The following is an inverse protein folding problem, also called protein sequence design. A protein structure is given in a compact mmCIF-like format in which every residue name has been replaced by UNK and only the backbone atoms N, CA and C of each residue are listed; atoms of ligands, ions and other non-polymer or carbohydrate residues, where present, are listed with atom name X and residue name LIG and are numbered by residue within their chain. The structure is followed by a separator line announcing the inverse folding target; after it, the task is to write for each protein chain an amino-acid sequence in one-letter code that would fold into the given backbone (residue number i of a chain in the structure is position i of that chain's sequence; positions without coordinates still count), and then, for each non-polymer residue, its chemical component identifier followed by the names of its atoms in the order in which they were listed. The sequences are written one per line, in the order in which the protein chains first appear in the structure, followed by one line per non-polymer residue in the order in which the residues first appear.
data_IF_527402642745
#
_entry.id   IF_527402642745
#
_cell.length_a   1.000
_cell.length_b   1.000
_cell.length_c   1.000
_cell.angle_alpha   90.00
_cell.angle_beta   90.00
_cell.angle_gamma   90.00
#
_symmetry.space_group_name_H-M   'P 1'
#
loop_
_entity.id
_entity.type
_entity.pdbx_description
1 polymer ?
#
# COMPACT_ATOMS: atom_id res chain seq x y z
N UNK A 1 39.82 39.90 17.05
CA UNK A 1 39.47 38.13 17.35
C UNK A 1 40.23 37.04 16.66
N UNK A 2 40.59 36.32 17.44
CA UNK A 2 41.91 35.44 16.79
C UNK A 2 41.30 34.50 16.07
N UNK A 3 41.59 34.37 14.64
CA UNK A 3 41.52 33.47 13.80
C UNK A 3 41.24 31.77 14.06
N UNK A 4 41.70 31.19 15.31
CA UNK A 4 41.25 30.43 15.83
C UNK A 4 40.06 29.85 16.86
N UNK A 5 39.60 31.09 17.35
CA UNK A 5 38.47 31.64 18.07
C UNK A 5 37.47 31.59 16.94
N UNK A 6 37.88 32.00 15.82
CA UNK A 6 36.49 31.74 14.71
C UNK A 6 35.85 30.71 14.34
N UNK A 7 37.85 29.76 14.08
CA UNK A 7 37.58 28.45 13.44
C UNK A 7 36.62 27.60 14.62
N UNK A 8 37.07 27.66 15.66
CA UNK A 8 36.45 26.29 16.63
C UNK A 8 35.07 26.77 16.94
N UNK A 9 34.13 27.87 16.88
CA UNK A 9 33.10 28.21 16.62
C UNK A 9 32.19 27.79 15.61
N UNK A 10 33.01 28.14 14.43
CA UNK A 10 32.56 27.01 13.28
C UNK A 10 32.03 26.28 13.46
N UNK A 11 33.31 25.01 14.11
CA UNK A 11 33.54 23.02 14.24
C UNK A 11 32.15 23.19 15.38
N UNK A 12 31.87 24.08 16.12
CA UNK A 12 30.70 23.59 17.50
C UNK A 12 29.20 23.80 17.11
N UNK A 13 29.29 25.20 16.03
CA UNK A 13 27.98 25.36 15.56
C UNK A 13 27.46 24.35 14.14
N UNK A 14 28.53 24.08 13.51
CA UNK A 14 28.13 22.94 12.38
C UNK A 14 28.02 21.20 12.90
N UNK A 15 28.34 21.36 14.17
CA UNK A 15 28.46 19.63 14.92
C UNK A 15 27.10 19.54 15.59
N UNK A 16 26.57 20.92 16.13
CA UNK A 16 25.37 20.51 17.11
C UNK A 16 24.20 20.28 16.36
N UNK A 17 24.12 20.94 14.78
CA UNK A 17 23.23 20.54 13.77
C UNK A 17 22.56 19.46 13.67
N UNK A 18 23.51 18.95 12.86
CA UNK A 18 23.61 17.35 12.14
C UNK A 18 23.00 16.45 13.58
N UNK A 19 22.80 16.78 14.43
CA UNK A 19 22.39 15.41 15.99
C UNK A 19 20.90 15.67 16.30
N UNK A 20 19.95 16.73 15.52
CA UNK A 20 18.35 17.01 15.90
C UNK A 20 17.46 16.25 14.63
N UNK A 21 17.87 15.50 13.97
CA UNK A 21 16.89 14.80 12.88
C UNK A 21 16.32 13.55 13.43
N UNK A 22 17.41 12.75 14.26
CA UNK A 22 17.15 11.20 13.84
C UNK A 22 16.26 10.99 15.45
N UNK A 23 15.02 11.43 15.70
CA UNK A 23 14.13 10.61 16.30
C UNK A 23 12.92 10.80 16.26
N UNK A 24 11.90 10.30 15.10
CA UNK A 24 10.44 9.89 15.36
C UNK A 24 10.14 8.92 14.27
N UNK A 25 9.85 7.13 14.65
CA UNK A 25 8.97 6.58 14.18
C UNK A 25 10.06 5.24 13.24
N UNK A 26 9.64 4.62 14.23
CA UNK A 26 9.90 2.80 13.89
C UNK A 26 8.34 2.24 14.81
N UNK A 27 7.70 1.87 13.72
CA UNK A 27 6.71 0.58 14.20
C UNK A 27 6.33 -0.12 13.06
N UNK A 28 7.37 -1.07 12.73
CA UNK A 28 6.45 -2.40 12.80
C UNK A 28 5.07 -2.81 11.61
N UNK A 29 5.31 -3.49 10.74
CA UNK A 29 4.40 -4.61 10.43
C UNK A 29 5.06 -5.38 9.55
N UNK A 30 4.52 -6.85 10.17
CA UNK A 30 4.97 -8.19 9.73
C UNK A 30 3.85 -8.51 8.36
N UNK A 31 5.09 -9.14 7.26
CA UNK A 31 4.62 -10.56 6.76
C UNK A 31 3.45 -10.59 5.54
N UNK A 32 3.42 -10.73 5.08
CA UNK A 32 2.84 -12.59 4.47
C UNK A 32 2.54 -12.27 2.79
N UNK A 33 3.43 -13.02 2.61
CA UNK A 33 3.60 -13.74 0.48
C UNK A 33 2.15 -14.07 0.21
N UNK A 34 1.93 -13.78 -0.96
CA UNK A 34 0.78 -14.56 -1.42
C UNK A 34 0.83 -14.70 -3.16
N UNK A 35 1.08 -16.16 -3.90
CA UNK A 35 1.04 -16.74 -4.86
C UNK A 35 0.44 -16.03 -5.89
N UNK A 36 0.60 -15.98 -7.65
CA UNK A 36 -0.28 -15.49 -8.25
C UNK A 36 -0.90 -16.65 -8.92
N UNK A 37 -2.62 -16.63 -8.75
CA UNK A 37 -3.14 -17.91 -9.74
C UNK A 37 -3.89 -17.24 -11.12
N UNK A 38 -3.04 -18.12 -11.97
CA UNK A 38 -3.10 -17.89 -13.49
C UNK A 38 -4.82 -17.49 -13.89
N UNK A 39 -5.40 -16.95 -14.63
CA UNK A 39 -6.76 -16.32 -15.42
C UNK A 39 -6.52 -17.47 -16.30
N UNK A 40 -7.88 -18.35 -16.31
CA UNK A 40 -8.20 -19.25 -17.57
C UNK A 40 -9.60 -18.49 -18.00
N UNK A 41 -9.48 -18.06 -19.06
CA UNK A 41 -10.72 -17.53 -20.12
C UNK A 41 -11.59 -18.83 -20.76
N UNK A 42 -13.21 -19.16 -20.79
CA UNK A 42 -13.30 -19.85 -21.05
C UNK A 42 -14.13 -19.74 -23.07
N UNK A 43 -13.74 -20.33 -23.87
CA UNK A 43 -13.61 -19.60 -25.08
C UNK A 43 -15.70 -20.05 -25.68
N UNK A 44 -16.13 -19.61 -26.56
CA UNK A 44 -17.29 -19.60 -26.69
C UNK A 44 -17.59 -20.50 -27.98
N UNK A 45 -18.99 -21.13 -27.50
CA UNK A 45 -19.29 -22.75 -28.49
C UNK A 45 -19.81 -22.28 -29.66
N UNK A 46 -19.37 -22.97 -30.89
CA UNK A 46 -20.58 -22.60 -31.95
C UNK A 46 -21.72 -23.41 -32.10
N UNK A 47 -22.09 -22.09 -33.37
CA UNK A 47 -23.83 -22.76 -33.83
C UNK A 47 -24.06 -23.91 -34.69
N UNK A 48 -24.37 -24.74 -34.17
CA UNK A 48 -25.26 -25.86 -34.87
C UNK A 48 -26.29 -25.88 -35.50
N UNK A 49 -26.35 -25.80 -36.84
CA UNK A 49 -27.85 -25.66 -37.75
C UNK A 49 -28.84 -26.60 -37.86
N UNK A 50 -30.37 -27.11 -38.66
CA UNK A 50 -31.20 -28.24 -38.40
C UNK A 50 -31.17 -29.18 -39.66
N UNK A 51 -32.08 -30.25 -39.54
CA UNK A 51 -32.22 -30.69 -40.68
C UNK A 51 -34.13 -30.57 -40.38
N UNK A 52 -34.74 -30.52 -41.60
CA UNK A 52 -35.62 -30.96 -42.33
C UNK A 52 -37.08 -31.69 -41.80
N UNK A 53 -38.05 -31.06 -42.95
CA UNK A 53 -39.36 -31.55 -42.85
C UNK A 53 -39.55 -32.92 -43.74
N UNK A 54 -40.26 -33.99 -43.53
CA UNK A 54 -41.10 -33.68 -44.49
C UNK A 54 -43.00 -33.77 -44.57
N UNK A 55 -43.66 -33.24 -45.19
CA UNK A 55 -44.54 -33.04 -46.12
C UNK A 55 -46.07 -34.15 -45.98
N UNK A 56 -47.07 -33.87 -46.57
CA UNK A 56 -48.10 -34.16 -45.99
C UNK A 56 -49.48 -34.95 -45.97
N UNK A 57 -50.85 -34.33 -45.61
CA UNK A 57 -51.94 -35.47 -45.72
C UNK A 57 -53.22 -34.55 -44.77
N UNK A 58 -53.79 -34.14 -45.80
CA UNK A 58 -55.38 -33.75 -45.52
C UNK A 58 -56.60 -34.32 -46.48
N UNK A 59 -57.52 -34.03 -46.02
CA UNK A 59 -58.59 -34.18 -44.45
C UNK A 59 -59.17 -35.18 -44.94
N UNK A 60 -60.29 -35.75 -44.00
CA UNK A 60 -61.69 -36.31 -43.84
C UNK A 60 -62.11 -35.98 -42.93
N UNK A 61 -63.63 -34.98 -43.29
CA UNK A 61 -64.90 -34.27 -42.63
C UNK A 61 -64.99 -35.21 -42.18
N UNK A 62 -65.94 -35.75 -41.16
CA UNK A 62 -67.15 -35.78 -40.48
C UNK A 62 -67.39 -35.36 -39.14
N UNK A 63 -68.34 -34.18 -38.76
CA UNK A 63 -69.21 -34.03 -37.64
C UNK A 63 -70.03 -35.47 -37.49
N UNK A 64 -70.65 -35.25 -36.26
CA UNK A 64 -70.25 -34.58 -35.33
C UNK A 64 -71.21 -36.18 -34.05
N UNK A 65 -70.54 -35.83 -32.88
CA UNK A 65 -70.92 -36.55 -31.35
C UNK A 65 -69.91 -36.61 -30.47
N UNK A 66 -70.51 -36.19 -28.88
CA UNK A 66 -70.46 -35.77 -27.67
C UNK A 66 -69.52 -34.92 -27.22
N UNK A 67 -69.90 -34.10 -26.66
CA UNK A 67 -69.47 -32.76 -25.47
C UNK A 67 -68.78 -33.65 -24.66
N UNK A 68 -67.70 -33.92 -24.24
CA UNK A 68 -67.43 -34.76 -22.27
C UNK A 68 -67.73 -33.52 -21.82
N UNK A 69 -67.96 -33.33 -20.44
CA UNK A 69 -68.08 -32.55 -19.41
C UNK A 69 -66.85 -31.31 -19.50
N UNK A 70 -66.68 -30.40 -19.08
CA UNK A 70 -65.14 -29.72 -18.75
C UNK A 70 -64.91 -30.31 -17.24
N UNK A 71 -63.51 -30.76 -17.76
CA UNK A 71 -62.85 -30.99 -16.79
C UNK A 71 -62.17 -30.19 -15.52
N UNK A 72 -62.71 -30.29 -14.83
CA UNK A 72 -62.31 -29.10 -13.64
C UNK A 72 -60.46 -29.14 -13.69
N UNK A 73 -59.66 -28.28 -14.20
CA UNK A 73 -58.70 -28.01 -13.77
C UNK A 73 -57.89 -27.82 -12.57
N UNK A 74 -57.39 -29.43 -11.99
CA UNK A 74 -57.02 -29.49 -10.86
C UNK A 74 -55.92 -28.30 -10.19
N UNK A 75 -55.93 -27.68 -9.49
CA UNK A 75 -55.13 -26.32 -9.02
C UNK A 75 -53.68 -26.63 -9.12
N UNK A 76 -53.37 -26.41 -10.08
CA UNK A 76 -51.77 -25.93 -10.20
C UNK A 76 -50.93 -26.19 -9.16
N UNK A 77 -49.59 -26.77 -8.48
CA UNK A 77 -49.61 -26.94 -7.41
C UNK A 77 -48.69 -25.19 -7.16
N UNK A 78 -49.59 -24.71 -6.11
CA UNK A 78 -49.12 -22.98 -5.79
C UNK A 78 -47.86 -23.56 -5.20
N UNK A 79 -46.79 -23.07 -5.94
CA UNK A 79 -45.21 -22.83 -5.36
C UNK A 79 -45.44 -21.49 -4.31
N UNK A 80 -44.85 -22.07 -3.10
CA UNK A 80 -45.01 -20.83 -2.07
C UNK A 80 -44.37 -20.05 -2.09
N UNK A 81 -44.92 -18.92 -1.85
CA UNK A 81 -44.29 -17.15 -2.09
C UNK A 81 -43.09 -16.98 -1.80
N UNK A 82 -41.96 -16.98 -2.72
CA UNK A 82 -40.70 -16.71 -2.49
C UNK A 82 -40.73 -15.39 -1.65
N UNK A 83 -40.22 -15.25 -0.85
CA UNK A 83 -39.90 -14.04 -0.20
C UNK A 83 -38.33 -14.07 -0.21
N UNK A 84 -38.01 -12.41 -0.41
CA UNK A 84 -36.85 -11.49 -0.48
C UNK A 84 -36.47 -10.60 0.63
N UNK A 85 -35.29 -9.90 1.31
CA UNK A 85 -34.84 -9.05 2.34
C UNK A 85 -34.76 -8.34 1.36
N UNK A 86 -35.45 -6.86 1.96
CA UNK A 86 -36.04 -5.91 1.36
C UNK A 86 -34.80 -4.53 1.82
N UNK A 87 -33.86 -5.28 3.00
CA UNK A 87 -32.78 -5.05 3.38
C UNK A 87 -31.74 -5.70 4.09
N UNK A 88 -30.58 -5.36 4.47
CA UNK A 88 -29.72 -5.63 4.53
C UNK A 88 -30.26 -5.92 6.50
N UNK A 89 -29.97 -7.25 6.53
CA UNK A 89 -30.52 -7.62 8.26
C UNK A 89 -29.08 -7.88 8.61
N UNK A 90 -28.93 -7.48 9.87
CA UNK A 90 -28.30 -7.69 10.89
C UNK A 90 -28.36 -8.02 12.28
N UNK A 91 -27.79 -8.89 12.55
CA UNK A 91 -27.90 -9.66 14.16
C UNK A 91 -26.78 -9.76 14.76
N UNK A 92 -26.44 -9.11 15.81
CA UNK A 92 -25.17 -9.07 16.78
C UNK A 92 -25.26 -10.64 17.98
N UNK A 93 -24.03 -11.31 17.46
CA UNK A 93 -24.39 -12.62 18.01
C UNK A 93 -23.05 -12.58 18.96
N UNK A 94 -23.13 -13.46 20.21
CA UNK A 94 -21.75 -13.25 20.81
C UNK A 94 -20.53 -13.88 19.80
N UNK A 95 -20.76 -14.36 18.99
CA UNK A 95 -19.48 -14.80 17.88
C UNK A 95 -19.30 -13.21 17.24
N UNK A 96 -19.92 -12.36 17.03
CA UNK A 96 -19.94 -11.45 16.18
C UNK A 96 -21.35 -10.80 14.83
N UNK A 97 -20.88 -10.07 14.24
CA UNK A 97 -22.43 -9.34 13.55
C UNK A 97 -22.24 -10.66 12.24
N UNK A 98 -23.76 -11.14 12.29
CA UNK A 98 -24.30 -11.82 11.36
C UNK A 98 -24.99 -11.44 9.89
N UNK A 99 -24.63 -10.97 9.08
CA UNK A 99 -25.76 -10.51 8.24
C UNK A 99 -26.46 -11.14 6.96
N UNK A 100 -27.59 -10.96 6.52
CA UNK A 100 -28.35 -11.09 5.79
C UNK A 100 -27.99 -9.41 4.21
N UNK A 101 -27.42 -9.97 3.48
CA UNK A 101 -27.80 -9.34 2.32
C UNK A 101 -28.98 -8.52 1.83
N UNK A 102 -29.08 -7.33 1.11
CA UNK A 102 -30.93 -6.92 0.74
C UNK A 102 -30.54 -7.63 -0.07
N UNK A 103 -32.06 -8.19 -1.55
CA UNK A 103 -32.52 -8.86 -2.21
C UNK A 103 -31.99 -10.15 -2.11
N UNK A 104 -31.76 -10.93 -1.18
CA UNK A 104 -31.53 -12.43 -0.94
C UNK A 104 -33.14 -12.89 -0.85
N UNK A 105 -32.85 -14.66 -1.87
CA UNK A 105 -33.85 -15.17 -1.20
C UNK A 105 -34.11 -15.73 0.22
N UNK A 106 -35.04 -15.89 1.09
CA UNK A 106 -34.84 -16.27 2.24
C UNK A 106 -36.25 -17.20 2.73
N UNK A 107 -36.02 -18.08 3.46
CA UNK A 107 -37.34 -18.47 3.81
C UNK A 107 -38.26 -17.88 5.06
N UNK A 108 -39.34 -17.60 4.85
CA UNK A 108 -40.16 -16.70 5.70
C UNK A 108 -40.29 -18.26 6.41
N UNK A 109 -40.13 -18.11 8.04
CA UNK A 109 -40.67 -19.06 9.14
C UNK A 109 -41.72 -18.15 9.97
N UNK A 110 -41.63 -17.08 10.11
CA UNK A 110 -42.88 -16.48 10.73
C UNK A 110 -42.60 -15.01 10.15
N UNK A 111 -43.84 -14.12 10.70
CA UNK A 111 -43.42 -12.67 10.29
C UNK A 111 -42.72 -12.11 10.86
N UNK A 112 -42.22 -12.99 11.68
CA UNK A 112 -40.81 -12.18 12.65
C UNK A 112 -39.71 -12.90 12.28
N UNK A 113 -39.50 -14.06 12.02
CA UNK A 113 -38.07 -14.81 11.77
C UNK A 113 -38.08 -15.33 9.99
N UNK A 114 -37.25 -15.21 10.03
CA UNK A 114 -36.52 -15.98 8.39
C UNK A 114 -35.37 -16.94 8.78
N UNK A 115 -35.14 -18.21 7.91
CA UNK A 115 -34.09 -18.92 7.90
C UNK A 115 -33.70 -18.46 6.56
N UNK A 116 -32.31 -18.07 7.06
CA UNK A 116 -31.19 -17.80 5.84
C UNK A 116 -29.86 -19.59 6.26
N UNK A 117 -29.39 -19.63 5.04
CA UNK A 117 -28.29 -20.81 5.73
C UNK A 117 -27.98 -21.68 6.36
N UNK A 118 -29.46 -21.82 6.96
CA UNK A 118 -29.46 -22.67 8.28
C UNK A 118 -29.69 -21.83 9.52
N UNK A 119 -29.30 -20.64 9.32
CA UNK A 119 -29.75 -19.78 10.87
C UNK A 119 -31.17 -18.69 11.15
N UNK A 120 -31.76 -18.76 11.83
CA UNK A 120 -32.47 -18.08 12.28
C UNK A 120 -32.43 -16.04 12.17
N UNK A 121 -33.00 -15.61 11.27
CA UNK A 121 -32.89 -14.35 11.89
C UNK A 121 -34.39 -13.60 12.09
N UNK A 122 -33.97 -12.98 13.32
CA UNK A 122 -35.41 -12.01 13.97
C UNK A 122 -35.54 -10.84 12.57
N UNK A 123 -36.41 -10.24 11.96
CA UNK A 123 -37.10 -9.50 11.24
C UNK A 123 -38.02 -8.93 11.28
N UNK A 124 -38.31 -7.73 11.01
CA UNK A 124 -39.59 -6.92 10.78
C UNK A 124 -40.41 -7.68 9.34
N UNK A 125 -41.19 -7.27 9.69
CA UNK A 125 -42.57 -7.61 8.50
C UNK A 125 -41.83 -6.45 7.41
N UNK A 126 -41.77 -5.47 7.62
CA UNK A 126 -41.15 -4.42 6.55
C UNK A 126 -39.88 -4.89 6.02
N UNK A 127 -39.37 -5.71 5.88
CA UNK A 127 -37.74 -6.19 5.74
C UNK A 127 -37.86 -7.37 4.59
N UNK A 128 -39.08 -7.66 4.40
CA UNK A 128 -39.45 -8.90 3.56
C UNK A 128 -40.21 -7.96 2.55
N UNK A 129 -39.93 -8.98 1.44
CA UNK A 129 -40.66 -8.22 -0.28
C UNK A 129 -41.11 -9.64 -0.79
N UNK A 130 -42.26 -9.85 -1.27
CA UNK A 130 -42.42 -10.85 -2.38
C UNK A 130 -42.37 -9.90 -4.03
N UNK A 131 -42.28 -8.87 -3.76
CA UNK A 131 -42.19 -7.88 -4.95
C UNK A 131 -40.99 -8.24 -5.56
N UNK A 132 -40.87 -9.09 -6.95
CA UNK A 132 -39.56 -8.84 -7.69
C UNK A 132 -39.23 -8.09 -8.05
N UNK A 133 -39.85 -6.83 -8.59
CA UNK A 133 -39.66 -5.54 -8.77
C UNK A 133 -38.77 -4.65 -7.54
N UNK A 134 -39.39 -4.85 -6.43
CA UNK A 134 -38.41 -4.23 -5.62
C UNK A 134 -37.25 -4.77 -5.01
N UNK A 135 -36.74 -5.94 -5.18
CA UNK A 135 -35.71 -6.49 -5.36
C UNK A 135 -34.69 -6.85 -6.63
N UNK A 136 -35.14 -6.51 -8.02
CA UNK A 136 -34.45 -5.91 -9.02
C UNK A 136 -33.99 -4.37 -8.71
N UNK A 137 -34.45 -3.66 -8.03
CA UNK A 137 -34.03 -2.01 -7.80
C UNK A 137 -33.15 -2.16 -6.82
N UNK A 138 -33.34 -3.19 -5.69
CA UNK A 138 -32.17 -3.20 -4.83
C UNK A 138 -30.58 -3.64 -5.35
N UNK A 139 -31.01 -4.93 -6.38
CA UNK A 139 -29.93 -5.38 -6.61
C UNK A 139 -28.85 -3.90 -7.73
N UNK A 140 -29.89 -3.59 -8.45
CA UNK A 140 -29.50 -2.62 -9.09
C UNK A 140 -28.47 -1.42 -8.47
N UNK A 141 -29.05 -1.06 -7.45
CA UNK A 141 -28.94 -0.04 -6.86
C UNK A 141 -27.23 -0.17 -6.14
N UNK A 142 -26.92 -2.04 -5.50
CA UNK A 142 -25.89 -2.95 -4.70
C UNK A 142 -24.79 -2.73 -5.96
N UNK A 143 -25.36 -2.86 -7.42
CA UNK A 143 -24.68 -3.19 -8.08
C UNK A 143 -23.45 -1.49 -8.61
N UNK A 144 -24.46 -0.82 -8.86
CA UNK A 144 -23.64 0.59 -9.00
C UNK A 144 -23.03 0.98 -7.53
N UNK A 145 -23.67 0.44 -6.74
CA UNK A 145 -22.86 0.85 -5.23
C UNK A 145 -21.57 -0.05 -5.17
N UNK A 146 -21.46 -1.17 -4.85
CA UNK A 146 -20.10 -2.15 -5.77
C UNK A 146 -19.11 -1.21 -6.57
N UNK A 147 -19.95 -1.00 -8.17
CA UNK A 147 -18.87 -0.16 -9.22
C UNK A 147 -17.76 0.92 -8.62
N UNK A 148 -18.97 1.66 -7.93
CA UNK A 148 -17.78 3.14 -6.93
C UNK A 148 -16.87 2.48 -6.20
N UNK A 149 -17.32 1.56 -5.54
CA UNK A 149 -16.27 1.29 -4.37
C UNK A 149 -15.16 0.99 -5.30
N UNK A 150 -15.42 -0.46 -6.46
CA UNK A 150 -14.00 -1.02 -6.86
C UNK A 150 -13.16 0.40 -7.72
N UNK A 151 -14.27 1.59 -8.23
CA UNK A 151 -13.54 2.37 -9.06
C UNK A 151 -12.65 3.50 -8.15
N UNK A 152 -13.50 3.54 -6.74
CA UNK A 152 -12.50 4.25 -5.76
C UNK A 152 -10.96 3.30 -5.51
N UNK A 153 -11.41 2.31 -5.15
CA UNK A 153 -10.11 1.16 -4.45
C UNK A 153 -8.83 1.43 -5.50
N UNK A 154 -8.78 1.47 -7.29
CA UNK A 154 -8.13 1.42 -8.02
C UNK A 154 -7.96 2.80 -8.38
N UNK A 155 -8.81 3.28 -7.86
CA UNK A 155 -7.74 5.08 -7.87
C UNK A 155 -6.84 5.17 -6.83
N UNK A 156 -7.49 5.02 -5.66
CA UNK A 156 -6.48 5.10 -4.82
C UNK A 156 -5.08 4.03 -4.53
N UNK A 157 -5.60 2.81 -5.45
CA UNK A 157 -4.36 2.43 -5.00
C UNK A 157 -3.28 2.40 -6.35
N UNK A 158 -3.81 3.39 -7.64
CA UNK A 158 -2.97 4.42 -8.30
C UNK A 158 -2.26 4.95 -7.63
N UNK A 159 -2.87 5.98 -6.81
CA UNK A 159 -2.04 6.80 -5.96
C UNK A 159 -1.59 6.91 -4.92
N UNK A 160 -1.75 5.32 -4.21
CA UNK A 160 -0.90 5.05 -3.09
C UNK A 160 1.04 4.65 -4.06
N UNK A 161 0.83 3.93 -4.98
CA UNK A 161 1.75 3.64 -6.21
C UNK A 161 2.56 4.66 -6.96
N UNK A 162 1.88 5.96 -7.06
CA UNK A 162 2.46 6.95 -6.97
C UNK A 162 3.16 7.99 -6.13
N UNK A 163 2.43 7.63 -4.52
CA UNK A 163 3.37 8.29 -3.62
C UNK A 163 4.58 7.65 -2.82
N UNK A 164 4.36 6.05 -3.49
CA UNK A 164 5.43 4.88 -2.75
C UNK A 164 6.63 5.67 -4.23
N UNK A 165 6.05 5.13 -5.44
CA UNK A 165 7.56 5.74 -6.53
C UNK A 165 8.49 7.32 -5.85
N UNK A 166 7.17 8.31 -5.55
CA UNK A 166 7.72 9.87 -5.30
C UNK A 166 8.56 9.34 -4.01
N UNK A 167 8.58 8.89 -3.02
CA UNK A 167 9.19 8.81 -2.17
C UNK A 167 10.32 8.30 -2.31
N UNK A 168 10.31 6.95 -2.85
CA UNK A 168 11.98 6.09 -3.25
C UNK A 168 12.60 6.92 -3.68
N UNK A 169 12.06 7.78 -4.80
CA UNK A 169 13.05 8.84 -5.53
C UNK A 169 13.66 9.81 -4.93
N UNK A 170 13.25 10.32 -4.10
CA UNK A 170 13.45 11.26 -3.39
C UNK A 170 14.12 10.81 -1.97
N UNK A 171 14.09 9.84 -1.56
CA UNK A 171 15.01 8.70 -0.82
C UNK A 171 16.48 8.65 -1.42
N UNK A 172 16.35 8.32 -2.55
CA UNK A 172 17.23 7.93 -3.43
C UNK A 172 18.46 9.49 -3.46
N UNK A 173 17.49 10.24 -3.94
CA UNK A 173 17.87 11.63 -4.09
C UNK A 173 18.81 12.08 -2.95
N UNK A 174 18.24 12.02 -1.73
CA UNK A 174 18.54 12.07 0.01
C UNK A 174 20.03 11.87 0.34
N UNK A 175 20.09 10.64 -0.08
CA UNK A 175 21.00 9.34 -0.27
C UNK A 175 22.58 9.98 -1.38
N UNK A 176 22.00 10.15 -2.09
CA UNK A 176 23.06 10.62 -3.08
C UNK A 176 23.82 11.80 -2.66
N UNK A 177 23.30 13.16 -2.33
CA UNK A 177 22.77 14.01 -1.89
C UNK A 177 24.33 13.93 -0.41
N UNK A 178 23.55 13.13 0.48
CA UNK A 178 24.64 12.71 1.59
C UNK A 178 26.15 13.02 1.47
N UNK A 179 26.15 11.31 0.04
CA UNK A 179 27.29 11.06 -0.13
C UNK A 179 28.26 12.25 -0.52
N UNK A 180 27.32 13.01 -1.83
CA UNK A 180 28.26 13.90 -2.19
C UNK A 180 29.03 14.77 -1.04
N UNK A 181 28.00 15.38 0.43
CA UNK A 181 28.51 15.85 1.30
C UNK A 181 29.58 15.54 1.87
N UNK A 182 29.39 14.58 2.39
CA UNK A 182 30.52 13.20 2.99
C UNK A 182 32.04 13.16 1.89
N UNK A 183 31.86 12.91 0.45
CA UNK A 183 33.27 13.20 -0.26
C UNK A 183 33.33 14.44 -0.41
N UNK A 184 32.61 15.08 -0.27
CA UNK A 184 33.45 16.58 -0.48
C UNK A 184 34.05 16.94 1.32
N UNK A 185 33.22 16.65 2.29
CA UNK A 185 33.97 16.61 3.71
C UNK A 185 35.52 15.95 3.80
N UNK A 186 35.36 14.85 3.29
CA UNK A 186 36.67 13.97 3.35
C UNK A 186 38.04 14.68 2.56
N UNK A 187 37.33 15.57 1.40
CA UNK A 187 38.60 16.11 0.36
C UNK A 187 39.06 17.15 1.60
N UNK A 188 37.91 18.35 2.20
CA UNK A 188 38.67 19.03 2.58
C UNK A 188 39.38 18.71 3.70
N UNK A 189 39.18 17.57 4.09
CA UNK A 189 39.78 17.24 5.47
C UNK A 189 41.71 17.04 4.81
N UNK A 190 41.55 16.45 3.92
CA UNK A 190 42.68 15.38 2.87
C UNK A 190 43.38 17.37 2.85
N UNK A 191 42.94 18.13 2.17
CA UNK A 191 43.46 19.26 1.79
C UNK A 191 44.14 20.25 3.20
N UNK A 192 42.98 19.82 4.52
CA UNK A 192 43.54 20.62 5.71
C UNK A 192 44.55 19.75 6.24
N UNK A 193 45.17 18.22 6.05
CA UNK A 193 46.43 17.71 6.18
C UNK A 193 47.37 17.92 5.70
N UNK A 194 47.11 18.20 4.29
CA UNK A 194 48.85 18.61 3.19
C UNK A 194 48.72 19.97 3.88
N UNK A 195 48.03 20.76 3.75
CA UNK A 195 48.54 22.47 4.59
C UNK A 195 49.35 22.24 5.93
N UNK A 196 48.54 20.97 6.97
CA UNK A 196 49.04 20.91 7.97
C UNK A 196 50.94 20.95 8.11
N UNK A 197 50.89 19.86 6.80
CA UNK A 197 52.40 19.25 6.89
C UNK A 197 53.25 19.36 6.18
N UNK A 198 52.56 20.45 5.59
CA UNK A 198 53.36 21.96 4.68
C UNK A 198 54.22 22.62 5.71
N UNK A 199 53.39 22.74 6.90
CA UNK A 199 53.60 23.81 7.60
C UNK A 199 54.58 22.86 8.77
N UNK A 200 54.22 22.09 9.10
CA UNK A 200 55.78 21.09 9.75
C UNK A 200 56.76 21.26 9.15
N UNK A 201 56.85 20.77 7.68
CA UNK A 201 57.88 21.26 6.56
C UNK A 201 58.54 22.36 7.27
N UNK A 202 57.81 23.38 7.00
CA UNK A 202 58.47 24.54 7.09
C UNK A 202 59.10 25.13 8.49
N UNK A 203 58.46 24.42 9.57
CA UNK A 203 59.08 24.63 10.90
C UNK A 203 60.23 24.13 11.20
N UNK A 204 59.94 22.89 11.04
CA UNK A 204 61.29 21.70 10.60
C UNK A 204 62.35 22.12 10.15
N UNK A 205 62.17 22.42 8.76
CA UNK A 205 63.47 23.82 8.19
C UNK A 205 63.91 24.66 8.99
N UNK A 206 63.01 25.26 9.42
CA UNK A 206 63.39 26.40 10.31
C UNK A 206 64.09 26.29 11.56
N UNK A 207 63.28 25.03 12.18
CA UNK A 207 64.01 24.40 13.47
C UNK A 207 65.63 24.25 13.18
N UNK A 208 65.70 23.09 11.98
CA UNK A 208 66.64 22.84 11.62
C UNK A 208 68.16 24.02 11.11
N UNK A 209 67.98 25.20 10.95
CA UNK A 209 68.20 26.18 10.67
C UNK A 209 68.81 27.33 11.97
N UNK A 210 67.61 27.04 12.75
CA UNK A 210 68.18 27.56 14.38
C UNK A 210 69.33 26.75 14.58
N UNK A 211 68.95 25.47 14.74
CA UNK A 211 70.10 24.62 15.62
C UNK A 211 71.60 24.49 14.87
N UNK A 212 71.53 25.24 13.64
CA UNK A 212 72.85 25.00 12.96
C UNK A 212 73.28 26.84 13.42
N UNK A 213 72.67 27.94 13.86
CA UNK A 213 73.20 28.63 14.05
C UNK A 213 73.08 29.04 15.89
N UNK A 214 73.44 27.71 16.35
CA UNK A 214 73.57 27.81 18.16
C UNK A 214 72.03 28.52 18.87
N UNK A 215 70.86 28.88 18.14
CA UNK A 215 69.95 29.45 19.07
C UNK A 215 68.68 27.98 19.34
N UNK A 216 67.96 28.52 20.68
CA UNK A 216 67.52 27.86 21.22
C UNK A 216 65.85 27.70 20.32
N UNK A 217 65.49 27.04 20.06
CA UNK A 217 63.87 27.18 19.26
C UNK A 217 62.65 26.36 19.59
N UNK A 218 61.48 27.62 20.02
CA UNK A 218 60.37 26.95 20.55
C UNK A 218 59.76 26.07 19.60
N UNK A 219 59.67 26.03 18.52
CA UNK A 219 59.33 25.31 17.04
C UNK A 219 58.62 23.99 17.31
N UNK A 220 59.43 23.19 18.25
CA UNK A 220 58.71 21.88 18.45
C UNK A 220 57.50 21.56 19.00
N UNK A 221 57.16 22.69 19.98
CA UNK A 221 55.51 22.76 20.23
C UNK A 221 54.54 22.92 19.00
N UNK A 222 55.02 24.15 18.05
CA UNK A 222 54.22 24.12 17.54
C UNK A 222 54.00 22.90 16.33
N UNK A 223 55.18 21.85 15.81
CA UNK A 223 55.07 20.89 15.62
C UNK A 223 54.37 19.65 16.11
N UNK A 224 54.08 19.65 17.48
CA UNK A 224 53.48 18.73 17.94
C UNK A 224 52.63 19.37 18.01
N UNK A 225 51.66 20.40 17.69
CA UNK A 225 49.90 20.91 18.10
C UNK A 225 49.83 20.58 16.31
N UNK A 226 50.76 20.34 15.34
CA UNK A 226 50.48 20.16 14.08
C UNK A 226 50.03 18.78 14.10
N UNK A 227 51.07 18.29 14.23
CA UNK A 227 50.89 16.56 14.16
C UNK A 227 49.68 16.20 15.10
N UNK A 228 49.14 16.91 16.29
CA UNK A 228 47.86 16.52 16.90
C UNK A 228 46.41 17.12 16.34
N UNK A 229 46.39 18.01 15.49
CA UNK A 229 45.55 18.76 14.57
C UNK A 229 45.49 17.55 13.68
N UNK A 230 46.47 16.45 12.71
CA UNK A 230 46.68 15.85 11.63
C UNK A 230 45.86 14.60 12.67
N UNK A 231 46.34 14.32 13.35
CA UNK A 231 46.01 13.05 14.30
C UNK A 231 44.02 13.00 14.14
N UNK A 232 43.88 14.43 14.46
CA UNK A 232 42.06 14.02 15.12
C UNK A 232 41.51 14.40 13.64
N UNK A 233 42.27 15.32 12.46
CA UNK A 233 41.63 15.01 11.51
C UNK A 233 41.49 13.67 10.25
N UNK A 234 42.73 12.88 10.59
CA UNK A 234 42.69 11.37 10.13
C UNK A 234 41.81 10.82 10.88
N UNK A 235 41.26 11.06 12.23
CA UNK A 235 40.22 10.29 13.18
C UNK A 235 38.85 10.48 12.20
N UNK A 236 38.96 11.75 11.98
CA UNK A 236 37.76 12.45 11.51
C UNK A 236 37.45 11.81 9.73
N UNK A 237 38.36 12.11 9.26
CA UNK A 237 38.61 11.10 8.19
C UNK A 237 37.84 9.74 8.21
N UNK A 238 38.83 8.67 8.94
CA UNK A 238 38.08 7.56 8.83
C UNK A 238 36.54 7.94 9.49
N UNK A 239 36.27 8.23 10.85
CA UNK A 239 34.72 8.60 10.19
C UNK A 239 33.95 8.36 9.65
N UNK A 240 34.41 9.29 9.06
CA UNK A 240 33.47 9.64 7.93
C UNK A 240 33.58 8.65 6.18
N UNK A 241 34.43 7.97 6.16
CA UNK A 241 34.68 7.45 5.71
C UNK A 241 34.01 5.79 5.54
N UNK A 242 33.67 5.39 7.05
CA UNK A 242 32.99 4.52 7.90
C UNK A 242 31.20 4.96 7.39
N UNK A 243 31.01 5.98 7.17
CA UNK A 243 30.16 6.14 6.92
C UNK A 243 29.21 6.50 5.56
N UNK A 244 30.11 6.21 4.44
CA UNK A 244 29.94 5.84 3.17
C UNK A 244 29.70 4.87 3.04
#
# INVERSE_FOLDING_TARGET
MNIYTFLVLVLLAGGGFLFFVEKKGSAAREQSTAVPVARQSPEPRPIVEPPARPTPVEPADTTPGSVPAPVEEAPGPQLPPAWYTARRISVMTDTGVSSVPAGVEVTKVSDTEILYQGKRFAVKPQDLTNDVLVVAEILDKQDVAEARVQAQREEDTVREQSNVATVQAQNEEKKAEQQRQINAAIVSIERQIEALNRKIDQERHAENLAKLYGRVSSRGVTITKCEQAIAKLEAERLRLTLMK
#
